data_IF_586385717222
#
_entry.id   IF_586385717222
#
_cell.length_a   1.000
_cell.length_b   1.000
_cell.length_c   1.000
_cell.angle_alpha   90.00
_cell.angle_beta   90.00
_cell.angle_gamma   90.00
#
_symmetry.space_group_name_H-M   'P 1'
#
loop_
_entity.id
_entity.type
_entity.pdbx_description
1 polymer ?
#
# COMPACT_ATOMS: atom_id res chain seq x y z
N UNK A 1 11.16 -3.24 -1.46
CA UNK A 1 9.82 -4.33 -1.23
C UNK A 1 9.21 -4.55 -2.10
N UNK A 2 8.74 -5.88 -2.92
CA UNK A 2 8.19 -5.90 -4.01
C UNK A 2 6.28 -6.15 -3.23
N UNK A 3 5.47 -5.31 -3.80
CA UNK A 3 4.53 -5.29 -3.15
C UNK A 3 3.34 -5.03 -4.27
N UNK A 4 3.53 -5.22 -5.31
CA UNK A 4 2.50 -4.71 -6.67
C UNK A 4 1.53 -5.69 -6.33
N UNK A 5 1.22 -6.79 -6.32
CA UNK A 5 0.23 -8.03 -6.26
C UNK A 5 -0.76 -7.13 -4.69
N UNK A 6 0.08 -7.26 -3.73
CA UNK A 6 -0.52 -6.78 -3.09
C UNK A 6 -1.30 -5.60 -2.54
N UNK A 7 -0.83 -4.24 -3.21
CA UNK A 7 -1.23 -3.09 -3.71
C UNK A 7 -2.47 -2.81 -4.69
N UNK A 8 -2.45 -4.14 -5.13
CA UNK A 8 -3.68 -4.47 -5.95
C UNK A 8 -4.51 -4.75 -5.53
N UNK A 9 -4.78 -5.49 -4.33
CA UNK A 9 -5.89 -6.00 -3.74
C UNK A 9 -6.15 -5.23 -2.55
N UNK A 10 -5.49 -4.05 -2.12
CA UNK A 10 -5.59 -2.77 -1.55
C UNK A 10 -6.61 -2.22 -1.96
N UNK A 11 -5.94 -1.80 -3.28
CA UNK A 11 -6.68 -0.68 -3.77
C UNK A 11 -8.24 -1.58 -4.15
N UNK A 12 -8.12 -2.37 -4.12
CA UNK A 12 -9.50 -3.25 -4.51
C UNK A 12 -10.48 -3.03 -3.42
N UNK A 13 -9.92 -3.49 -2.23
CA UNK A 13 -10.50 -3.53 -0.82
C UNK A 13 -10.82 -2.42 -0.43
N UNK A 14 -10.07 -1.10 -0.75
CA UNK A 14 -10.43 0.14 -0.55
C UNK A 14 -11.06 1.15 -1.42
N UNK A 15 -10.92 0.79 -2.55
CA UNK A 15 -12.11 1.70 -3.61
C UNK A 15 -10.98 2.82 -3.72
N UNK A 16 -9.81 2.61 -3.83
CA UNK A 16 -8.65 3.91 -3.70
C UNK A 16 -8.02 3.37 -4.59
N UNK A 17 -7.66 4.31 -6.15
CA UNK A 17 -6.61 3.89 -6.88
C UNK A 17 -5.04 4.19 -6.34
N UNK A 18 -3.86 3.83 -6.93
CA UNK A 18 -2.47 3.83 -6.28
C UNK A 18 -2.24 5.66 -6.18
N UNK A 19 -2.63 6.36 -7.23
CA UNK A 19 -2.75 7.62 -7.68
C UNK A 19 -3.87 8.35 -5.84
N UNK A 20 -4.10 7.87 -5.86
CA UNK A 20 -5.46 8.83 -4.48
C UNK A 20 -4.24 8.07 -3.28
N UNK A 21 -3.65 6.83 -3.02
CA UNK A 21 -2.73 6.56 -2.39
C UNK A 21 -1.55 7.76 -2.18
N UNK A 22 -1.22 7.96 -3.10
CA UNK A 22 0.32 8.11 -3.35
C UNK A 22 0.00 9.83 -3.14
N UNK A 23 -1.42 10.62 -3.17
CA UNK A 23 -1.82 11.83 -3.08
C UNK A 23 -2.36 11.86 -1.31
N UNK A 24 -2.71 10.98 -1.01
CA UNK A 24 -3.08 11.22 0.85
C UNK A 24 -1.34 10.90 1.30
N UNK A 25 -0.97 10.56 0.87
CA UNK A 25 0.89 10.68 0.98
C UNK A 25 1.57 12.02 1.07
N UNK A 26 0.99 12.58 0.25
CA UNK A 26 1.95 13.96 -0.02
C UNK A 26 3.05 13.57 -1.15
N UNK A 27 2.91 12.60 -2.32
CA UNK A 27 3.89 11.97 -3.03
C UNK A 27 2.65 12.08 -4.24
N UNK A 28 4.42 12.68 -5.22
CA UNK A 28 4.09 12.44 -6.72
C UNK A 28 3.50 10.93 -7.42
N UNK A 29 1.88 11.05 -7.79
CA UNK A 29 1.30 9.71 -8.28
C UNK A 29 2.43 8.86 -9.29
N UNK A 30 3.09 9.50 -9.76
CA UNK A 30 4.28 9.01 -11.05
C UNK A 30 5.40 8.41 -10.26
N UNK A 31 5.89 9.20 -9.05
CA UNK A 31 7.13 8.74 -8.41
C UNK A 31 7.14 7.77 -7.97
N UNK A 32 5.56 7.83 -6.48
CA UNK A 32 5.42 6.56 -6.06
C UNK A 32 5.16 5.27 -6.60
N UNK A 33 4.59 5.77 -7.57
CA UNK A 33 4.24 4.57 -9.00
C UNK A 33 5.41 3.71 -9.36
N UNK A 34 6.51 4.70 -9.76
CA UNK A 34 7.92 3.90 -10.58
C UNK A 34 8.41 3.27 -9.17
N UNK A 35 8.55 3.86 -7.92
CA UNK A 35 9.00 3.25 -6.40
C UNK A 35 8.23 1.68 -6.21
N UNK A 36 7.00 1.37 -6.36
CA UNK A 36 6.52 0.21 -6.16
C UNK A 36 6.77 -0.34 -7.47
N UNK A 37 6.86 -0.03 -8.56
CA UNK A 37 7.29 -0.78 -9.96
C UNK A 37 8.73 -1.75 -9.62
N UNK A 38 9.88 -0.87 -8.74
CA UNK A 38 11.09 -1.13 -8.59
C UNK A 38 11.39 -1.87 -7.56
N UNK A 39 10.31 -1.89 -6.77
CA UNK A 39 10.57 -2.62 -5.38
C UNK A 39 11.29 -1.80 -4.42
N UNK A 40 11.39 -0.62 -4.09
CA UNK A 40 12.16 0.38 -3.76
C UNK A 40 11.66 0.48 -2.40
N UNK A 41 10.68 0.16 -1.92
CA UNK A 41 9.69 0.24 -0.65
C UNK A 41 10.07 -0.01 0.73
N UNK A 42 10.30 0.78 1.96
CA UNK A 42 11.02 0.52 2.76
C UNK A 42 9.97 0.27 3.71
N UNK A 43 10.10 -0.24 4.95
CA UNK A 43 8.94 -0.34 6.09
C UNK A 43 8.52 0.80 6.19
N UNK A 44 9.11 1.72 6.25
CA UNK A 44 8.17 3.39 6.52
C UNK A 44 7.14 3.31 6.02
N UNK A 45 7.63 3.12 4.41
CA UNK A 45 7.18 3.36 3.11
C UNK A 45 5.47 2.20 3.15
N UNK A 46 5.74 1.18 3.72
CA UNK A 46 4.42 0.35 4.06
C UNK A 46 3.13 0.39 5.28
N UNK A 47 4.17 1.35 6.04
CA UNK A 47 3.43 1.55 7.51
C UNK A 47 2.52 2.72 6.71
N UNK A 48 3.12 3.38 6.13
CA UNK A 48 2.38 4.81 5.46
C UNK A 48 1.10 4.54 4.68
N UNK A 49 1.57 3.11 3.67
CA UNK A 49 0.27 2.74 2.91
C UNK A 49 -0.88 2.54 3.54
N UNK A 50 -0.23 1.38 4.60
CA UNK A 50 -1.26 0.96 5.50
C UNK A 50 -2.04 2.01 6.18
N UNK A 51 -1.46 3.45 6.82
CA UNK A 51 -2.17 4.10 7.40
C UNK A 51 -3.46 4.57 6.81
N UNK A 52 -3.20 4.99 5.56
CA UNK A 52 -4.03 5.98 4.47
C UNK A 52 -5.09 4.58 4.16
N UNK A 53 -4.92 3.40 4.19
CA UNK A 53 -5.84 2.31 3.27
C UNK A 53 -6.61 2.19 4.89
N UNK A 54 -6.01 2.48 5.92
CA UNK A 54 -7.26 2.07 6.97
C UNK A 54 -7.01 0.76 7.39
N UNK A 55 -5.81 0.09 7.59
CA UNK A 55 -5.30 -1.13 8.01
C UNK A 55 -3.80 -0.99 9.22
N UNK A 56 -3.75 -2.43 8.98
CA UNK A 56 -2.68 -1.91 9.97
C UNK A 56 -1.42 -3.14 9.73
N UNK A 57 -0.01 -2.68 9.57
CA UNK A 57 1.00 -3.76 8.94
C UNK A 57 1.43 -4.76 10.11
N UNK A 58 1.48 -5.62 9.61
CA UNK A 58 2.36 -6.81 10.55
C UNK A 58 2.85 -7.32 9.53
N UNK A 59 2.99 -8.99 9.11
CA UNK A 59 3.66 -9.60 8.39
C UNK A 59 2.80 -9.04 6.94
N UNK A 60 1.56 -8.49 7.32
CA UNK A 60 0.40 -8.40 6.50
C UNK A 60 -0.28 -7.34 6.46
N UNK A 61 -1.20 -6.49 5.74
CA UNK A 61 -1.82 -5.80 5.75
C UNK A 61 -3.18 -5.64 6.28
N UNK A 62 -3.17 -5.77 7.42
CA UNK A 62 -5.02 -5.99 8.15
C UNK A 62 -5.75 -5.33 7.97
N UNK A 63 -6.90 -5.71 8.05
CA UNK A 63 -8.13 -4.75 7.74
C UNK A 63 -8.82 -4.80 9.22
N UNK A 64 -10.02 -4.07 9.16
CA UNK A 64 -10.48 -4.35 10.79
C UNK A 64 -11.55 -5.48 10.65
N UNK A 65 -11.84 -6.06 9.59
CA UNK A 65 -12.79 -7.25 9.18
C UNK A 65 -12.67 -8.33 9.60
N UNK A 66 -11.27 -8.45 9.51
CA UNK A 66 -10.08 -9.64 9.91
C UNK A 66 -9.14 -9.84 8.69
N UNK A 67 -9.71 -9.54 7.17
CA UNK A 67 -9.18 -9.67 6.18
C UNK A 67 -7.52 -9.27 6.70
N UNK A 68 -6.88 -9.80 6.02
CA UNK A 68 -5.15 -10.30 5.81
C UNK A 68 -4.62 -10.43 4.12
N UNK A 69 -3.87 -9.22 3.89
CA UNK A 69 -3.02 -8.99 2.67
C UNK A 69 -1.99 -9.82 2.81
N UNK A 70 -1.42 -10.21 2.81
CA UNK A 70 0.01 -10.94 2.69
C UNK A 70 0.75 -10.13 1.97
N UNK A 71 2.07 -9.76 2.76
CA UNK A 71 3.24 -9.17 1.90
C UNK A 71 4.24 -10.11 1.39
N UNK A 72 4.39 -11.37 1.40
CA UNK A 72 4.62 -12.48 0.65
C UNK A 72 4.04 -13.72 0.44
#
# INVERSE_FOLDING_TARGET
>A
MRIESQLKKICARTDLSVSEIARRLDKSPQAFSQKVKRGNLSIDDLNDIALVSGCRLECAFVFQDGERIRIN
#
